data_IF_232860566276
#
_entry.id   IF_232860566276
#
_cell.length_a   1.000
_cell.length_b   1.000
_cell.length_c   1.000
_cell.angle_alpha   90.00
_cell.angle_beta   90.00
_cell.angle_gamma   90.00
#
_symmetry.space_group_name_H-M   'P 1'
#
loop_
_entity.id
_entity.type
_entity.pdbx_description
1 polymer ?
#
# COMPACT_ATOMS: atom_id res chain seq x y z
N UNK A 1 -2.63 -18.78 -2.74
CA UNK A 1 -1.06 -17.87 -3.05
C UNK A 1 -1.10 -16.61 -2.01
N UNK A 2 -0.83 -16.46 -0.74
CA UNK A 2 -0.82 -15.23 -0.50
C UNK A 2 -0.37 -14.28 -1.15
N UNK A 3 -1.11 -12.53 -1.14
CA UNK A 3 -0.66 -11.90 -1.69
C UNK A 3 1.18 -11.36 -1.41
N UNK A 4 1.22 -11.24 -0.07
CA UNK A 4 2.33 -11.01 0.79
C UNK A 4 3.79 -11.76 -0.01
N UNK A 5 3.25 -13.37 -0.18
CA UNK A 5 4.42 -14.12 -0.63
C UNK A 5 4.66 -14.06 -2.20
N UNK A 6 3.47 -13.36 -2.69
CA UNK A 6 3.69 -12.84 -4.29
C UNK A 6 4.59 -12.02 -4.80
N UNK A 7 4.22 -10.95 -3.87
CA UNK A 7 5.10 -9.65 -3.97
C UNK A 7 6.61 -9.40 -3.28
N UNK A 8 6.91 -10.93 -2.72
CA UNK A 8 8.21 -11.17 -2.59
C UNK A 8 8.80 -11.87 -3.68
N UNK A 9 8.21 -12.75 -4.54
CA UNK A 9 8.50 -13.52 -5.74
C UNK A 9 8.33 -13.00 -7.29
N UNK A 10 7.42 -12.32 -7.09
CA UNK A 10 7.07 -11.47 -8.76
C UNK A 10 7.94 -10.56 -8.81
N UNK A 11 8.83 -10.28 -9.77
CA UNK A 11 10.14 -9.61 -10.08
C UNK A 11 9.58 -8.66 -11.33
N UNK A 12 8.27 -8.29 -11.90
CA UNK A 12 7.59 -7.33 -12.82
C UNK A 12 7.20 -6.17 -11.91
N UNK A 13 6.36 -5.47 -12.65
CA UNK A 13 5.97 -4.05 -12.11
C UNK A 13 4.52 -3.85 -12.39
N UNK A 14 3.96 -3.20 -11.86
CA UNK A 14 2.34 -2.89 -11.48
C UNK A 14 2.15 -1.19 -12.26
N UNK A 15 1.31 -1.03 -12.88
CA UNK A 15 1.31 0.60 -13.31
C UNK A 15 0.32 0.93 -12.13
N UNK A 16 -0.97 -0.06 -11.66
CA UNK A 16 -1.48 0.56 -10.77
C UNK A 16 -2.38 -0.81 -9.84
N UNK A 17 -2.15 -0.47 -7.78
CA UNK A 17 -1.99 -1.60 -7.35
C UNK A 17 -3.20 -0.98 -6.09
N UNK A 18 -4.27 -2.04 -5.90
CA UNK A 18 -5.14 -1.32 -5.14
C UNK A 18 -5.02 -2.59 -4.38
N UNK A 19 -5.17 -2.23 -2.75
CA UNK A 19 -4.92 -3.22 -1.74
C UNK A 19 -6.15 -2.56 -0.54
N UNK A 20 -6.93 -3.74 -0.16
CA UNK A 20 -7.88 -3.87 1.00
C UNK A 20 -7.51 -4.43 1.65
N UNK A 21 -6.89 -4.75 2.81
CA UNK A 21 -6.18 -5.48 3.74
C UNK A 21 -7.28 -5.73 4.42
N UNK A 22 -8.05 -6.98 5.29
CA UNK A 22 -8.62 -6.89 6.64
C UNK A 22 -7.98 -5.94 7.27
N UNK A 23 -9.03 -5.24 7.54
CA UNK A 23 -9.21 -4.17 8.91
C UNK A 23 -8.55 -4.78 10.48
N UNK A 24 -7.54 -4.42 11.22
CA UNK A 24 -7.20 -4.76 12.14
C UNK A 24 -6.18 -5.46 12.89
N UNK A 25 -6.06 -6.38 12.03
CA UNK A 25 -4.85 -7.26 11.33
C UNK A 25 -3.36 -7.07 10.89
N UNK A 26 -2.92 -5.76 11.10
CA UNK A 26 -1.62 -5.65 11.15
C UNK A 26 -0.96 -5.64 9.77
N UNK A 27 -2.21 -5.85 9.05
CA UNK A 27 -1.52 -5.89 7.22
C UNK A 27 -1.54 -4.95 6.44
N UNK A 28 -1.73 -3.92 6.75
CA UNK A 28 -1.69 -2.46 6.66
C UNK A 28 -0.08 -2.15 6.26
N UNK A 29 0.93 -2.49 7.03
CA UNK A 29 1.94 -2.24 7.17
C UNK A 29 2.89 -3.24 6.47
N UNK A 30 2.65 -4.70 7.02
CA UNK A 30 3.23 -5.47 5.40
C UNK A 30 3.45 -5.15 4.16
N UNK A 31 2.29 -4.98 3.95
CA UNK A 31 1.66 -5.04 2.30
C UNK A 31 2.55 -3.58 2.03
N UNK A 32 2.45 -2.31 2.50
CA UNK A 32 2.80 -1.10 2.02
C UNK A 32 4.91 -1.07 2.61
N UNK A 33 5.67 -1.79 3.52
CA UNK A 33 6.59 -2.54 3.71
C UNK A 33 7.44 -3.33 1.97
N UNK A 34 6.20 -3.98 1.78
CA UNK A 34 6.31 -5.07 0.38
C UNK A 34 5.86 -4.46 -1.23
N UNK A 35 5.05 -3.49 -1.17
CA UNK A 35 4.56 -3.12 -2.46
C UNK A 35 5.40 -2.48 -3.18
N UNK A 36 6.74 -1.43 -2.77
CA UNK A 36 7.57 -0.94 -3.14
C UNK A 36 8.34 -2.00 -3.93
N UNK A 37 8.45 -2.92 -4.10
CA UNK A 37 9.17 -3.83 -4.62
C UNK A 37 8.64 -4.26 -6.22
N UNK A 38 7.57 -3.99 -6.44
CA UNK A 38 6.83 -3.96 -7.36
C UNK A 38 6.29 -3.10 -8.27
N UNK A 39 6.39 -1.78 -8.02
CA UNK A 39 6.23 -0.45 -8.79
C UNK A 39 7.38 0.39 -9.30
N UNK A 40 6.71 0.71 -10.28
CA UNK A 40 7.95 1.24 -11.63
C UNK A 40 7.37 2.74 -11.19
N UNK A 41 8.32 3.28 -12.32
CA UNK A 41 8.17 5.08 -12.33
C UNK A 41 6.89 5.34 -12.36
N UNK A 42 5.93 6.16 -12.01
CA UNK A 42 4.75 6.19 -12.58
C UNK A 42 3.51 5.28 -12.26
N UNK A 43 3.94 4.39 -11.59
CA UNK A 43 2.71 3.19 -10.70
C UNK A 43 2.05 3.81 -9.44
N UNK A 44 0.55 4.10 -9.45
CA UNK A 44 -0.35 4.23 -8.44
C UNK A 44 -0.40 3.11 -7.47
N UNK A 45 -0.44 3.22 -6.32
CA UNK A 45 -0.84 2.38 -4.90
C UNK A 45 -1.58 2.90 -4.27
N UNK A 46 -2.84 2.47 -4.37
CA UNK A 46 -3.98 2.55 -3.90
C UNK A 46 -4.31 1.73 -2.40
N UNK A 47 -4.57 2.45 -1.24
CA UNK A 47 -4.82 1.59 -0.35
C UNK A 47 -5.94 2.14 0.60
N UNK A 48 -6.08 1.02 0.52
CA UNK A 48 -8.18 0.99 1.59
C UNK A 48 -7.80 0.70 2.67
N UNK A 49 -7.60 1.51 3.78
CA UNK A 49 -7.34 1.14 5.43
C UNK A 49 -8.48 1.94 6.53
N UNK A 50 -8.57 1.24 7.63
CA UNK A 50 -9.41 2.04 8.56
C UNK A 50 -8.59 3.61 8.89
N UNK A 51 -9.05 4.54 9.25
CA UNK A 51 -8.57 5.29 10.00
C UNK A 51 -7.93 5.06 11.02
N UNK A 52 -8.02 4.34 12.07
CA UNK A 52 -7.47 3.53 13.15
C UNK A 52 -5.80 2.88 13.04
N UNK A 53 -5.60 1.98 11.52
CA UNK A 53 -4.98 1.80 11.16
C UNK A 53 -3.92 2.16 9.97
N UNK A 54 -3.29 3.24 9.94
CA UNK A 54 -2.69 4.09 9.03
C UNK A 54 -1.39 3.28 8.73
N UNK A 55 -0.82 3.08 7.68
CA UNK A 55 0.40 3.09 7.33
C UNK A 55 1.73 3.50 8.11
N UNK A 56 2.56 3.07 9.03
CA UNK A 56 3.74 3.75 10.13
C UNK A 56 4.32 4.62 8.86
N UNK A 57 5.03 5.59 9.90
CA UNK A 57 5.96 6.62 8.82
C UNK A 57 7.42 5.98 8.60
N UNK A 58 7.59 4.73 9.27
CA UNK A 58 9.00 4.12 8.79
C UNK A 58 8.68 3.00 7.50
N UNK A 59 7.60 2.58 7.52
CA UNK A 59 7.20 1.46 6.00
C UNK A 59 6.72 2.46 4.68
N UNK A 60 6.23 3.49 4.76
CA UNK A 60 6.27 4.80 3.68
C UNK A 60 7.84 5.66 3.50
N UNK A 61 8.54 4.98 3.98
CA UNK A 61 9.77 6.13 3.42
C UNK A 61 10.17 5.50 2.17
N UNK A 62 9.66 4.65 1.52
CA UNK A 62 10.20 4.71 0.05
C UNK A 62 8.80 4.68 -0.69
N UNK A 63 7.88 5.71 -0.26
CA UNK A 63 6.74 5.56 -1.20
C UNK A 63 5.98 6.90 -0.40
N UNK A 64 6.08 8.11 -1.87
CA UNK A 64 5.23 8.88 -1.56
C UNK A 64 3.75 8.86 -1.66
N UNK A 65 3.51 10.01 -0.40
CA UNK A 65 2.15 10.04 -0.26
C UNK A 65 1.22 11.18 -1.32
N UNK A 66 0.20 11.08 -2.35
CA UNK A 66 -0.04 11.84 -3.29
C UNK A 66 -1.47 12.62 -2.89
N UNK A 67 -2.23 11.54 -2.31
CA UNK A 67 -3.74 12.32 -2.54
C UNK A 67 -3.85 10.93 -0.60
N UNK A 68 -4.62 11.60 0.31
CA UNK A 68 -6.13 11.21 0.97
C UNK A 68 -7.33 11.13 0.55
N UNK A 69 -7.92 10.26 0.90
CA UNK A 69 -9.83 10.57 0.89
C UNK A 69 -10.45 10.26 1.94
N UNK A 70 -10.73 10.93 2.87
CA UNK A 70 -11.51 10.30 4.18
C UNK A 70 -13.33 9.76 3.94
N UNK A 71 -13.71 9.23 3.99
CA UNK A 71 -14.80 8.43 3.61
C UNK A 71 -15.42 7.37 5.64
N UNK A 72 -15.77 8.25 6.42
CA UNK A 72 -16.24 8.11 7.52
C UNK A 72 -15.71 6.85 8.73
N UNK A 73 -15.01 5.75 8.25
CA UNK A 73 -14.36 5.21 9.06
C UNK A 73 -13.24 4.66 8.16
N UNK A 74 -13.61 5.32 6.96
CA UNK A 74 -12.32 3.82 6.06
C UNK A 74 -11.53 5.49 5.33
N UNK A 75 -10.35 5.01 5.24
CA UNK A 75 -9.38 5.97 4.37
C UNK A 75 -8.71 5.89 3.19
N UNK A 76 -8.89 6.57 1.95
CA UNK A 76 -8.00 5.60 0.80
C UNK A 76 -7.36 6.87 0.74
N UNK A 77 -5.70 6.11 0.80
CA UNK A 77 -4.44 6.24 0.99
C UNK A 77 -3.58 6.17 -1.20
N UNK A 78 -3.19 7.42 -1.54
CA UNK A 78 -2.77 7.14 -2.60
C UNK A 78 -1.12 7.17 -2.85
N UNK A 79 -0.49 6.11 -3.25
CA UNK A 79 0.93 6.31 -3.14
C UNK A 79 1.70 6.26 -4.34
N UNK A 80 2.13 6.98 -4.79
CA UNK A 80 3.82 6.55 -5.37
C UNK A 80 4.83 6.29 -5.08
N UNK A 81 6.05 5.43 -6.06
CA UNK A 81 7.01 5.22 -5.25
C UNK A 81 7.85 6.68 -5.47
N UNK A 82 8.49 6.49 -4.39
CA UNK A 82 9.29 7.58 -3.79
C UNK A 82 11.21 7.83 -4.53
#
# INVERSE_FOLDING_TARGET
IDARRFLESYAGVFDIIYSDPPYELGLVDEITLRVHNVMGEGSLFILQCSKREKPSESVIEKLRVIKEKDYGDTLLIFFEKA
#
